data_IF_322221591601
#
_entry.id   IF_322221591601
#
_cell.length_a   1.000
_cell.length_b   1.000
_cell.length_c   1.000
_cell.angle_alpha   90.00
_cell.angle_beta   90.00
_cell.angle_gamma   90.00
#
_symmetry.space_group_name_H-M   'P 1'
#
loop_
_entity.id
_entity.type
_entity.pdbx_description
1 polymer ?
#
# COMPACT_ATOMS: atom_id res chain seq x y z
N UNK A 1 -11.44 34.31 15.24
CA UNK A 1 -10.40 34.23 14.22
C UNK A 1 -10.32 32.95 13.94
N UNK A 2 -10.36 32.36 12.25
CA UNK A 2 -10.50 30.77 11.66
C UNK A 2 -8.90 30.92 11.52
N UNK A 3 -8.94 29.74 12.55
CA UNK A 3 -7.68 28.93 12.54
C UNK A 3 -7.59 28.20 11.22
N UNK A 4 -8.81 27.03 11.27
CA UNK A 4 -8.69 26.22 10.19
C UNK A 4 -7.99 26.87 8.72
N UNK A 5 -8.90 28.11 8.57
CA UNK A 5 -8.56 29.10 7.66
C UNK A 5 -6.99 29.01 7.30
N UNK A 6 -6.23 29.74 8.11
CA UNK A 6 -4.81 30.13 8.51
C UNK A 6 -4.44 28.37 7.99
N UNK A 7 -4.81 27.65 8.79
CA UNK A 7 -3.63 26.20 8.44
C UNK A 7 -4.04 25.69 7.32
N UNK A 8 -4.81 25.26 6.20
CA UNK A 8 -5.56 25.18 5.14
C UNK A 8 -4.83 26.10 4.07
N UNK A 9 -4.54 27.60 4.13
CA UNK A 9 -3.98 28.41 3.65
C UNK A 9 -2.48 27.89 3.48
N UNK A 10 -2.03 28.19 4.70
CA UNK A 10 -0.52 27.77 4.73
C UNK A 10 -0.02 26.45 4.23
N UNK A 11 -0.78 25.43 4.52
CA UNK A 11 -0.69 24.02 4.02
C UNK A 11 -1.00 23.73 2.46
N UNK A 12 -1.63 24.27 1.87
CA UNK A 12 -1.76 24.63 0.34
C UNK A 12 -0.21 25.21 -0.38
N UNK A 13 -0.21 26.40 0.60
CA UNK A 13 0.85 26.81 -0.04
C UNK A 13 2.15 26.79 -0.26
N UNK A 14 2.41 25.69 1.13
CA UNK A 14 3.77 24.82 1.39
C UNK A 14 3.52 23.27 0.38
N UNK A 15 2.61 23.01 -0.08
CA UNK A 15 2.42 21.91 -0.65
C UNK A 15 2.32 22.24 -2.17
N UNK A 16 2.36 23.49 -3.07
CA UNK A 16 2.40 23.81 -4.66
C UNK A 16 4.38 24.08 -3.93
N UNK A 17 4.27 24.75 -2.89
CA UNK A 17 6.18 25.34 -2.87
C UNK A 17 6.62 23.48 -3.43
N UNK A 18 6.17 22.81 -2.62
CA UNK A 18 7.46 21.27 -2.92
C UNK A 18 6.72 20.68 -3.96
N UNK A 19 5.67 21.02 -4.57
CA UNK A 19 5.61 20.70 -6.00
C UNK A 19 6.42 21.19 -6.78
N UNK A 20 6.26 22.10 -7.18
CA UNK A 20 6.85 23.37 -8.19
C UNK A 20 8.58 22.76 -7.46
N UNK A 21 9.09 23.25 -6.81
CA UNK A 21 10.45 22.95 -6.62
C UNK A 21 10.89 21.77 -7.13
N UNK A 22 9.79 20.56 -6.60
CA UNK A 22 10.33 19.43 -7.17
C UNK A 22 10.20 19.14 -8.39
N UNK A 23 9.24 19.88 -9.32
CA UNK A 23 8.59 19.45 -11.00
C UNK A 23 10.20 20.21 -11.44
N UNK A 24 10.69 21.19 -11.05
CA UNK A 24 12.13 22.19 -11.21
C UNK A 24 13.06 21.08 -11.01
N UNK A 25 13.53 20.38 -9.98
CA UNK A 25 14.45 19.65 -9.68
C UNK A 25 14.53 18.75 -10.80
N UNK A 26 13.41 18.08 -11.39
CA UNK A 26 12.97 17.06 -12.12
C UNK A 26 13.24 17.35 -13.48
N UNK A 27 12.55 18.70 -13.99
CA UNK A 27 13.46 18.68 -15.12
C UNK A 27 14.42 19.34 -15.55
N UNK A 28 15.30 19.50 -14.32
CA UNK A 28 17.06 20.35 -14.12
C UNK A 28 17.19 18.64 -14.60
N UNK A 29 16.72 17.89 -13.54
CA UNK A 29 17.84 16.22 -13.73
C UNK A 29 17.70 15.65 -15.34
N UNK A 30 16.26 15.78 -15.80
CA UNK A 30 16.25 15.34 -17.24
C UNK A 30 16.61 16.00 -18.02
N UNK A 31 17.28 17.43 -17.96
CA UNK A 31 18.10 17.87 -19.06
C UNK A 31 19.52 17.48 -18.76
N UNK A 32 19.74 17.26 -17.78
CA UNK A 32 21.39 16.79 -17.62
C UNK A 32 21.82 15.41 -17.45
N UNK A 33 20.13 14.80 -17.95
CA UNK A 33 20.77 12.88 -18.15
C UNK A 33 21.01 13.01 -16.82
N UNK A 34 20.70 13.27 -15.32
CA UNK A 34 20.86 12.80 -14.49
C UNK A 34 20.01 11.61 -13.96
N UNK A 35 20.21 10.79 -12.69
CA UNK A 35 19.35 9.84 -12.38
C UNK A 35 18.34 10.05 -11.84
N UNK A 36 16.76 9.65 -11.84
CA UNK A 36 15.43 9.76 -11.36
C UNK A 36 16.09 9.95 -9.39
N UNK A 37 16.46 8.08 -9.24
CA UNK A 37 16.61 7.91 -7.60
C UNK A 37 17.64 9.38 -7.18
N UNK A 38 18.48 8.99 -7.11
CA UNK A 38 19.78 9.94 -6.77
C UNK A 38 18.78 12.14 -6.70
N UNK A 39 18.24 12.12 -7.94
CA UNK A 39 17.40 13.68 -7.66
C UNK A 39 16.66 13.25 -6.57
N UNK A 40 15.82 12.37 -6.49
CA UNK A 40 14.30 12.16 -5.76
C UNK A 40 14.78 12.08 -4.61
N UNK A 41 15.60 11.29 -4.40
CA UNK A 41 16.36 11.28 -2.70
C UNK A 41 16.78 12.52 -2.08
N UNK A 42 17.20 13.37 -3.07
CA UNK A 42 17.70 14.56 -2.57
C UNK A 42 16.51 15.55 -2.25
N UNK A 43 15.60 15.34 -2.86
CA UNK A 43 14.31 16.55 -2.55
C UNK A 43 13.95 15.36 -1.13
N UNK A 44 13.56 13.76 -1.22
CA UNK A 44 13.05 13.43 0.08
C UNK A 44 13.35 13.85 1.06
N UNK A 45 15.03 13.83 0.87
CA UNK A 45 15.99 14.28 2.07
C UNK A 45 15.74 15.55 2.14
N UNK A 46 15.95 16.52 1.52
CA UNK A 46 15.48 18.22 2.04
C UNK A 46 13.99 18.17 2.59
N UNK A 47 13.12 17.59 2.47
CA UNK A 47 11.67 17.46 2.94
C UNK A 47 12.32 17.16 4.40
N UNK A 48 12.53 15.77 4.75
CA UNK A 48 13.01 15.41 5.79
C UNK A 48 13.94 16.20 6.92
N UNK A 49 14.95 16.67 6.09
CA UNK A 49 15.49 18.12 6.74
C UNK A 49 14.98 19.11 7.31
N UNK A 50 13.68 19.32 6.07
CA UNK A 50 12.85 20.62 6.71
C UNK A 50 11.79 20.63 7.80
N UNK A 51 10.86 19.32 8.14
CA UNK A 51 10.46 18.45 9.35
C UNK A 51 11.07 18.85 10.40
N UNK A 52 12.56 17.83 10.65
CA UNK A 52 13.14 17.86 11.88
C UNK A 52 13.25 19.83 12.14
N UNK A 53 13.81 20.23 11.47
CA UNK A 53 14.08 21.69 11.49
C UNK A 53 12.80 22.23 12.36
N UNK A 54 11.74 22.17 11.81
CA UNK A 54 10.26 22.64 12.52
C UNK A 54 10.22 22.05 13.33
N UNK A 55 10.23 20.79 14.07
CA UNK A 55 10.54 20.28 15.23
C UNK A 55 11.49 20.33 16.22
N UNK A 56 12.22 20.69 15.74
CA UNK A 56 13.32 21.02 16.45
C UNK A 56 13.21 22.73 17.07
N UNK A 57 12.57 23.61 16.42
CA UNK A 57 12.05 24.58 17.05
C UNK A 57 10.76 24.70 17.54
N UNK A 58 10.02 23.82 17.81
CA UNK A 58 8.54 23.40 18.37
C UNK A 58 9.71 23.18 19.99
N UNK A 59 10.36 22.36 19.94
CA UNK A 59 11.22 22.00 21.27
C UNK A 59 11.80 22.88 21.77
N UNK A 60 12.95 23.66 20.89
CA UNK A 60 13.30 24.99 21.74
C UNK A 60 12.39 26.36 22.33
N UNK A 61 11.53 26.49 21.65
CA UNK A 61 10.12 27.13 21.66
C UNK A 61 9.26 26.60 23.31
N UNK A 62 9.09 25.74 23.59
CA UNK A 62 8.79 24.96 24.37
C UNK A 62 6.62 24.83 23.72
N UNK A 63 6.79 25.09 22.54
CA UNK A 63 5.12 24.44 21.51
C UNK A 63 5.33 23.14 21.52
N UNK A 64 6.24 22.51 21.95
CA UNK A 64 6.61 21.07 21.35
C UNK A 64 4.94 20.35 22.06
N UNK A 65 4.71 20.51 22.91
CA UNK A 65 3.11 19.94 23.99
C UNK A 65 2.11 19.92 22.77
N UNK A 66 2.33 21.38 22.47
CA UNK A 66 1.53 21.83 21.20
C UNK A 66 1.07 20.91 20.09
N UNK A 67 2.29 20.87 19.39
CA UNK A 67 2.68 19.83 18.42
C UNK A 67 2.15 17.97 18.56
N UNK A 68 2.67 17.99 19.52
CA UNK A 68 1.93 16.57 20.19
C UNK A 68 0.48 16.62 20.10
N UNK A 69 -0.21 17.01 21.07
CA UNK A 69 -1.79 17.19 20.61
C UNK A 69 -1.95 17.25 19.39
N UNK A 70 -1.19 18.03 18.61
CA UNK A 70 -1.98 18.13 17.04
C UNK A 70 -1.90 16.10 16.67
N UNK A 71 -0.82 15.49 16.74
CA UNK A 71 -0.17 14.75 16.32
C UNK A 71 -1.46 13.80 16.42
N UNK A 72 -1.46 13.63 17.74
CA UNK A 72 -2.70 12.84 18.32
C UNK A 72 -4.55 12.86 17.87
N UNK A 73 -4.57 14.52 16.92
CA UNK A 73 -5.66 14.82 16.75
C UNK A 73 -7.00 13.70 16.71
N UNK A 74 -6.60 12.42 15.81
CA UNK A 74 -7.73 11.51 15.54
C UNK A 74 -7.65 10.09 16.34
N UNK A 75 -6.82 10.16 17.53
CA UNK A 75 -7.35 9.60 18.65
C UNK A 75 -7.35 10.20 19.89
N UNK A 76 -7.82 11.30 19.36
CA UNK A 76 -8.40 12.42 20.77
C UNK A 76 -9.73 12.51 20.76
N UNK A 77 -10.43 12.24 19.40
CA UNK A 77 -12.38 12.89 18.98
C UNK A 77 -12.67 11.18 18.31
N UNK A 78 -14.22 11.32 18.45
CA UNK A 78 -14.88 10.10 17.89
C UNK A 78 -14.87 9.83 16.51
N UNK A 79 -15.08 9.16 16.11
CA UNK A 79 -14.54 8.61 14.51
C UNK A 79 -15.84 9.39 13.36
N UNK A 80 -16.84 10.01 14.15
CA UNK A 80 -18.09 10.80 13.48
C UNK A 80 -17.40 12.19 12.79
N UNK A 81 -16.63 12.49 13.56
CA UNK A 81 -16.12 14.17 12.77
C UNK A 81 -15.74 14.62 10.78
N UNK A 82 -15.72 15.04 10.28
CA UNK A 82 -15.17 15.12 9.21
C UNK A 82 -13.43 15.55 9.20
N UNK A 83 -12.75 15.23 8.61
CA UNK A 83 -10.91 15.69 9.02
C UNK A 83 -11.30 17.40 9.33
N UNK A 84 -11.70 18.25 8.46
CA UNK A 84 -11.84 19.92 8.64
C UNK A 84 -12.27 19.69 10.19
N UNK A 85 -13.18 19.59 10.74
CA UNK A 85 -14.05 19.59 11.96
C UNK A 85 -12.94 19.40 12.90
N UNK A 86 -12.45 17.95 12.56
CA UNK A 86 -11.15 17.72 13.66
C UNK A 86 -10.18 18.49 13.67
N UNK A 87 -9.39 19.34 12.80
CA UNK A 87 -8.89 20.14 12.95
C UNK A 87 -9.27 21.52 13.70
N UNK A 88 -9.87 22.12 13.42
CA UNK A 88 -11.21 22.87 13.53
C UNK A 88 -11.08 23.36 15.10
N UNK A 89 -11.42 22.19 15.85
CA UNK A 89 -11.64 21.43 16.86
C UNK A 89 -10.60 21.31 17.92
N UNK A 90 -9.70 20.52 17.06
CA UNK A 90 -8.47 20.70 18.32
C UNK A 90 -7.75 21.75 18.45
N UNK A 91 -7.32 22.78 16.93
CA UNK A 91 -6.88 23.92 17.04
C UNK A 91 -7.82 25.09 18.07
N UNK A 92 -8.82 25.41 17.93
CA UNK A 92 -10.05 25.87 18.54
C UNK A 92 -9.67 25.80 20.22
N UNK A 93 -9.31 23.92 20.73
CA UNK A 93 -9.89 24.21 21.82
C UNK A 93 -8.53 23.25 22.84
N UNK A 94 -8.18 22.69 22.24
CA UNK A 94 -7.07 21.88 23.07
C UNK A 94 -5.62 22.07 23.17
N UNK A 95 -5.25 22.72 21.44
CA UNK A 95 -3.79 23.37 21.27
C UNK A 95 -4.22 24.93 21.98
N UNK A 96 -5.14 25.10 21.83
CA UNK A 96 -5.36 26.75 21.74
C UNK A 96 -4.93 27.12 23.60
N UNK A 97 -5.53 25.82 24.84
CA UNK A 97 -5.56 26.08 25.69
C UNK A 97 -4.27 25.59 26.42
N UNK A 98 -3.60 24.59 25.46
CA UNK A 98 -1.92 24.76 25.70
C UNK A 98 -0.98 25.32 25.74
N UNK A 99 -1.40 25.89 24.46
CA UNK A 99 -0.27 27.21 23.71
C UNK A 99 -0.53 28.09 25.06
N UNK A 100 -1.40 28.66 25.76
CA UNK A 100 -1.93 30.03 26.16
C UNK A 100 -1.03 30.03 27.62
N UNK A 101 -0.27 28.92 28.05
CA UNK A 101 0.55 28.62 28.96
C UNK A 101 2.14 29.02 28.64
N UNK A 102 2.51 28.69 27.49
CA UNK A 102 3.49 29.97 26.80
C UNK A 102 3.29 30.87 26.58
N UNK A 103 3.85 31.87 27.57
CA UNK A 103 3.76 33.55 27.94
C UNK A 103 4.55 34.01 25.90
N UNK A 104 3.79 35.06 25.74
CA UNK A 104 4.33 35.97 24.03
C UNK A 104 4.85 35.24 23.38
N UNK A 105 4.14 34.33 22.80
CA UNK A 105 4.47 33.82 21.48
C UNK A 105 3.26 33.77 20.89
N UNK A 106 2.75 34.03 19.02
CA UNK A 106 2.12 34.32 18.04
C UNK A 106 1.56 32.78 18.15
N UNK A 107 0.34 32.79 18.15
CA UNK A 107 -0.86 31.83 18.02
C UNK A 107 -0.65 31.49 16.36
N UNK A 108 -0.91 32.49 15.17
CA UNK A 108 -1.50 32.25 14.16
C UNK A 108 0.13 31.52 13.51
N UNK A 109 1.10 32.57 13.85
CA UNK A 109 2.88 31.82 13.10
C UNK A 109 2.91 30.23 13.81
N UNK A 110 2.22 30.38 14.96
CA UNK A 110 2.05 28.70 15.61
C UNK A 110 1.38 27.66 14.30
N UNK A 111 0.74 28.21 14.33
CA UNK A 111 -0.63 27.63 13.41
C UNK A 111 -0.23 26.95 12.29
N UNK A 112 0.52 28.38 11.58
CA UNK A 112 1.44 28.19 9.69
C UNK A 112 2.58 27.22 10.09
N UNK A 113 3.50 26.85 11.09
CA UNK A 113 4.66 26.34 11.42
C UNK A 113 4.13 24.65 11.42
N UNK A 114 2.85 24.76 11.93
CA UNK A 114 2.14 23.57 12.23
C UNK A 114 1.75 22.92 11.09
N UNK A 115 0.87 23.51 10.48
CA UNK A 115 0.56 23.50 8.57
C UNK A 115 1.19 23.10 7.95
N UNK A 116 2.89 24.00 7.96
CA UNK A 116 3.75 23.57 7.02
C UNK A 116 4.52 22.47 7.31
N UNK A 117 4.75 22.28 8.67
CA UNK A 117 5.40 20.57 9.12
C UNK A 117 4.34 19.26 8.34
N UNK A 118 3.32 19.67 8.71
CA UNK A 118 1.80 18.87 8.12
C UNK A 118 2.37 18.68 6.99
N UNK A 119 2.27 19.58 6.29
CA UNK A 119 2.10 19.12 4.45
C UNK A 119 3.65 19.02 4.26
N UNK A 120 5.08 18.88 4.96
CA UNK A 120 5.72 18.31 4.22
C UNK A 120 5.81 16.85 4.71
N UNK A 121 5.32 16.53 5.69
CA UNK A 121 5.34 15.35 6.29
C UNK A 121 4.10 14.29 5.74
N UNK A 122 3.15 14.55 5.28
CA UNK A 122 2.15 13.98 4.39
C UNK A 122 2.98 13.84 2.51
N UNK A 123 3.31 14.97 2.41
CA UNK A 123 4.44 15.27 0.75
C UNK A 123 4.88 14.04 0.83
N UNK A 124 6.03 13.74 2.05
CA UNK A 124 7.21 13.06 2.22
C UNK A 124 6.62 11.58 2.08
N UNK A 125 6.02 11.19 3.00
CA UNK A 125 5.39 10.07 3.35
C UNK A 125 4.81 9.65 1.94
N UNK A 126 3.77 10.43 0.99
CA UNK A 126 3.20 10.14 -0.22
C UNK A 126 4.29 10.11 -1.16
N UNK A 127 4.86 10.56 -1.44
CA UNK A 127 6.47 10.68 -2.36
C UNK A 127 7.44 9.50 -1.97
N UNK A 128 7.55 8.70 -1.09
CA UNK A 128 7.88 7.37 -0.37
C UNK A 128 6.99 6.25 -1.09
N UNK A 129 5.95 6.40 -1.26
CA UNK A 129 4.52 5.56 -1.07
C UNK A 129 4.47 5.20 -2.58
N UNK A 130 4.57 6.62 -3.08
CA UNK A 130 4.67 6.65 -4.87
C UNK A 130 5.32 6.72 -5.44
N UNK A 131 6.95 6.08 -5.70
CA UNK A 131 7.91 6.86 -5.80
C UNK A 131 7.95 5.79 -7.20
N UNK A 132 7.44 5.03 -7.74
CA UNK A 132 7.31 4.59 -9.11
C UNK A 132 6.62 5.23 -9.76
N UNK A 133 5.67 5.97 -9.48
CA UNK A 133 4.48 6.86 -10.30
C UNK A 133 5.45 8.08 -10.77
N UNK A 134 6.35 8.53 -9.79
CA UNK A 134 6.95 9.90 -9.81
C UNK A 134 8.23 9.64 -10.97
N UNK A 135 8.73 8.09 -10.90
CA UNK A 135 9.63 7.83 -11.76
C UNK A 135 8.60 7.57 -12.70
N UNK A 136 7.64 7.04 -13.30
CA UNK A 136 7.00 7.34 -14.37
C UNK A 136 6.62 8.58 -14.99
N UNK A 137 6.61 9.53 -14.13
CA UNK A 137 6.39 11.34 -14.78
C UNK A 137 7.78 11.46 -15.40
N UNK A 138 8.56 10.84 -14.47
CA UNK A 138 10.04 11.55 -14.89
C UNK A 138 10.43 11.01 -15.73
N UNK A 139 10.41 9.60 -16.30
CA UNK A 139 10.68 8.81 -17.56
C UNK A 139 9.98 9.73 -18.53
N UNK A 140 8.70 9.37 -18.48
CA UNK A 140 7.92 10.13 -19.83
C UNK A 140 7.75 11.28 -20.09
N UNK A 141 8.13 12.67 -19.27
CA UNK A 141 8.09 14.16 -19.16
C UNK A 141 6.63 14.57 -19.15
N UNK A 142 5.43 13.71 -18.44
CA UNK A 142 4.32 13.76 -18.14
C UNK A 142 4.13 14.70 -17.16
N UNK A 143 4.65 15.76 -16.85
CA UNK A 143 4.99 16.42 -15.66
C UNK A 143 3.50 16.97 -15.17
N UNK A 144 2.23 17.32 -16.09
CA UNK A 144 1.23 17.55 -15.94
C UNK A 144 0.45 16.75 -14.53
N UNK A 145 0.85 15.16 -14.64
CA UNK A 145 -0.02 14.16 -14.07
C UNK A 145 0.77 13.98 -12.43
N UNK A 146 1.63 15.57 -12.18
CA UNK A 146 2.34 15.67 -11.00
C UNK A 146 1.27 15.95 -9.75
N UNK A 147 0.41 14.98 -9.08
CA UNK A 147 -0.22 15.01 -7.95
C UNK A 147 0.16 15.32 -6.90
N UNK A 148 -0.03 14.98 -5.19
CA UNK A 148 -0.01 14.37 -3.86
C UNK A 148 -1.38 14.03 -3.53
N UNK A 149 -2.71 14.10 -4.42
CA UNK A 149 -3.76 13.32 -4.01
C UNK A 149 -3.45 11.99 -3.86
N UNK A 150 -3.55 10.70 -2.75
CA UNK A 150 -3.85 9.87 -2.01
C UNK A 150 -4.62 8.96 -3.00
N UNK A 151 -4.31 7.90 -3.94
CA UNK A 151 -5.18 7.11 -4.77
C UNK A 151 -6.24 6.55 -3.82
N UNK A 152 -7.16 7.39 -4.02
CA UNK A 152 -7.95 6.70 -2.71
C UNK A 152 -8.86 5.29 -3.20
N UNK A 153 -9.08 4.56 -1.91
CA UNK A 153 -9.58 3.23 -2.76
C UNK A 153 -9.48 2.35 -4.00
N UNK A 154 -7.92 2.59 -4.66
CA UNK A 154 -7.50 2.27 -5.93
C UNK A 154 -6.19 2.47 -5.71
N UNK A 155 -5.29 1.37 -6.27
CA UNK A 155 -3.65 1.34 -6.45
C UNK A 155 -3.77 2.32 -7.67
N UNK A 156 -2.05 3.41 -7.33
CA UNK A 156 -1.65 4.13 -8.29
C UNK A 156 -1.85 3.77 -10.05
N UNK A 157 -1.45 2.19 -9.97
CA UNK A 157 -1.30 1.55 -11.44
C UNK A 157 -2.86 1.22 -12.08
N UNK A 158 -3.82 1.83 -11.08
CA UNK A 158 -5.06 1.95 -11.87
C UNK A 158 -5.21 3.17 -12.33
N UNK A 159 -4.63 4.12 -11.94
CA UNK A 159 -4.99 5.27 -12.46
C UNK A 159 -4.73 5.79 -14.03
N UNK A 160 -5.60 6.38 -14.73
CA UNK A 160 -5.61 6.71 -16.09
C UNK A 160 -4.16 7.79 -16.55
N UNK A 161 -3.81 8.42 -15.66
CA UNK A 161 -2.08 8.95 -15.73
C UNK A 161 -1.56 7.98 -15.93
N UNK A 162 -1.32 7.15 -14.80
CA UNK A 162 -0.55 5.86 -15.06
C UNK A 162 -0.30 5.27 -15.97
N UNK A 163 -2.01 4.70 -16.95
CA UNK A 163 -2.19 4.36 -17.85
C UNK A 163 -1.45 4.62 -18.70
N UNK A 164 -1.78 6.01 -19.38
CA UNK A 164 -1.14 7.02 -20.28
C UNK A 164 0.26 6.76 -19.89
N UNK A 165 1.22 6.65 -19.20
CA UNK A 165 2.59 6.89 -19.22
C UNK A 165 3.08 5.79 -19.61
N UNK A 166 2.29 4.45 -19.10
CA UNK A 166 2.92 3.79 -19.32
C UNK A 166 2.89 2.65 -20.73
N UNK A 167 1.71 3.77 -21.85
CA UNK A 167 1.86 3.53 -23.21
C UNK A 167 2.95 4.60 -23.85
N UNK A 168 3.56 5.12 -22.72
CA UNK A 168 4.78 6.13 -23.91
C UNK A 168 5.76 5.20 -23.32
N UNK A 169 6.20 4.65 -21.89
CA UNK A 169 7.00 4.24 -22.07
C UNK A 169 7.26 2.89 -22.36
N UNK A 170 6.17 1.92 -22.99
CA UNK A 170 6.66 1.08 -23.41
C UNK A 170 5.41 0.61 -24.44
N UNK A 171 5.35 1.60 -25.42
CA UNK A 171 4.34 1.73 -26.45
C UNK A 171 4.54 0.16 -27.34
N UNK A 172 4.86 -0.47 -27.30
CA UNK A 172 5.10 -1.92 -28.20
C UNK A 172 4.02 -3.08 -27.14
N UNK A 173 3.95 -3.12 -25.95
CA UNK A 173 3.44 -3.99 -24.77
C UNK A 173 1.58 -3.60 -25.01
N UNK A 174 1.44 -2.59 -25.33
CA UNK A 174 0.52 -1.59 -25.50
C UNK A 174 -0.92 -1.73 -26.64
N UNK A 175 -0.12 -2.45 -28.24
CA UNK A 175 -0.47 -3.09 -28.82
C UNK A 175 -1.15 -4.50 -29.17
N UNK A 176 -0.74 -5.44 -27.61
CA UNK A 176 -1.11 -6.73 -27.61
C UNK A 176 -1.96 -6.86 -26.27
N UNK A 177 -3.06 -5.86 -25.62
CA UNK A 177 -4.12 -5.64 -25.05
C UNK A 177 -3.71 -6.21 -23.66
N UNK A 178 -2.62 -6.78 -22.76
CA UNK A 178 -2.46 -7.24 -21.81
C UNK A 178 -1.06 -7.13 -20.88
N UNK A 179 -0.15 -6.78 -21.77
CA UNK A 179 1.30 -7.14 -21.22
C UNK A 179 1.98 -5.90 -20.59
N UNK A 180 0.90 -5.02 -19.68
CA UNK A 180 1.55 -3.22 -19.45
C UNK A 180 1.71 -3.99 -17.87
N UNK A 181 1.52 -4.56 -17.05
CA UNK A 181 1.76 -4.95 -15.72
C UNK A 181 3.05 -5.69 -15.37
N UNK A 182 3.86 -6.86 -16.52
CA UNK A 182 4.84 -7.56 -16.70
C UNK A 182 6.47 -6.82 -16.51
N UNK A 183 6.13 -5.42 -17.43
CA UNK A 183 7.38 -4.61 -17.60
C UNK A 183 8.30 -4.10 -15.74
N UNK A 184 6.98 -3.54 -15.46
CA UNK A 184 7.43 -2.79 -14.41
C UNK A 184 8.32 -3.81 -13.28
N UNK A 185 8.12 -4.99 -13.63
CA UNK A 185 8.79 -6.13 -12.28
C UNK A 185 10.14 -6.45 -13.13
N UNK A 186 10.42 -6.33 -14.34
CA UNK A 186 12.05 -6.32 -14.80
C UNK A 186 12.95 -5.57 -14.62
N UNK A 187 12.29 -4.20 -14.12
CA UNK A 187 13.67 -3.33 -14.42
C UNK A 187 14.18 -3.19 -13.12
N UNK A 188 13.75 -4.06 -12.34
CA UNK A 188 14.59 -3.59 -10.15
C UNK A 188 16.01 -4.79 -10.92
N UNK A 189 15.76 -6.07 -11.61
CA UNK A 189 16.72 -6.78 -11.41
C UNK A 189 17.50 -6.88 -13.18
N UNK A 190 18.58 -6.13 -13.82
CA UNK A 190 19.12 -6.83 -14.69
C UNK A 190 20.51 -6.15 -15.11
N UNK A 191 21.02 -5.82 -14.03
CA UNK A 191 23.14 -5.59 -14.59
C UNK A 191 23.05 -7.14 -14.50
N UNK A 192 23.13 -7.94 -15.53
CA UNK A 192 23.75 -9.10 -15.72
C UNK A 192 23.36 -9.72 -17.24
N UNK A 193 24.59 -9.92 -18.07
CA UNK A 193 25.17 -9.89 -19.20
C UNK A 193 24.69 -11.48 -19.79
N UNK A 194 24.03 -11.75 -21.10
CA UNK A 194 23.88 -13.09 -21.50
C UNK A 194 23.09 -14.27 -21.15
N UNK A 195 22.10 -14.69 -21.65
CA UNK A 195 21.95 -16.00 -22.74
C UNK A 195 20.91 -16.19 -23.33
N UNK A 196 20.79 -16.26 -24.45
CA UNK A 196 19.23 -17.35 -25.29
C UNK A 196 18.40 -17.29 -24.70
N UNK A 197 17.24 -17.42 -25.67
CA UNK A 197 15.99 -18.45 -25.84
C UNK A 197 15.35 -18.70 -24.50
N UNK A 198 14.29 -18.36 -24.15
CA UNK A 198 13.12 -18.89 -23.31
C UNK A 198 11.75 -17.87 -23.68
N UNK A 199 10.75 -18.78 -24.05
CA UNK A 199 9.61 -17.65 -24.62
C UNK A 199 9.44 -17.05 -22.97
N UNK A 200 8.37 -15.90 -22.64
CA UNK A 200 8.90 -15.20 -21.80
C UNK A 200 6.85 -16.15 -21.31
N UNK A 201 7.66 -16.74 -19.93
CA UNK A 201 6.15 -16.50 -19.06
C UNK A 201 5.24 -15.81 -18.64
N UNK A 202 4.16 -15.80 -19.31
CA UNK A 202 3.28 -14.44 -18.77
C UNK A 202 2.63 -14.62 -17.43
N UNK A 203 3.19 -13.38 -16.64
CA UNK A 203 3.10 -13.73 -15.15
C UNK A 203 1.30 -12.93 -14.90
N UNK A 204 1.07 -12.16 -15.52
CA UNK A 204 -0.11 -11.41 -15.36
C UNK A 204 -1.13 -12.72 -15.47
N UNK A 205 -0.81 -13.55 -16.75
CA UNK A 205 -1.99 -15.02 -17.38
C UNK A 205 -1.65 -15.42 -16.03
N UNK A 206 -0.50 -15.64 -15.02
CA UNK A 206 -0.29 -16.44 -14.08
C UNK A 206 -1.44 -16.27 -12.90
N UNK A 207 -1.21 -14.81 -12.53
CA UNK A 207 -2.14 -14.15 -11.19
C UNK A 207 -3.50 -14.20 -11.83
N UNK A 208 -3.95 -13.63 -12.59
CA UNK A 208 -5.35 -14.03 -13.16
C UNK A 208 -5.69 -15.86 -13.19
N UNK A 209 -5.34 -15.93 -13.22
CA UNK A 209 -5.09 -17.87 -13.66
C UNK A 209 -5.60 -17.97 -12.09
N UNK A 210 -4.38 -17.70 -10.76
CA UNK A 210 -4.55 -18.09 -9.79
C UNK A 210 -5.80 -17.35 -9.32
N UNK A 211 -6.35 -16.31 -9.68
CA UNK A 211 -7.27 -15.98 -9.06
C UNK A 211 -8.81 -16.46 -9.40
N UNK A 212 -8.71 -16.98 -10.91
CA UNK A 212 -9.96 -17.41 -11.28
C UNK A 212 -9.73 -18.74 -11.18
N UNK A 213 -8.65 -20.15 -10.98
CA UNK A 213 -8.10 -21.32 -10.81
C UNK A 213 -8.73 -21.68 -9.28
N UNK A 214 -8.90 -21.11 -8.44
CA UNK A 214 -8.79 -21.19 -6.74
C UNK A 214 -10.27 -20.13 -6.58
N UNK A 215 -11.76 -20.98 -5.66
CA UNK A 215 -12.49 -20.20 -5.48
C UNK A 215 -12.27 -19.48 -3.80
N UNK A 216 -13.19 -19.17 -3.29
CA UNK A 216 -12.70 -18.22 -2.14
C UNK A 216 -13.11 -19.88 -0.98
N UNK A 217 -13.84 -20.74 -1.51
CA UNK A 217 -13.83 -22.07 -0.02
C UNK A 217 -12.54 -22.81 -0.27
N UNK A 218 -12.07 -23.04 -1.25
CA UNK A 218 -10.87 -23.41 -1.52
C UNK A 218 -10.11 -23.27 -0.79
N UNK A 219 -9.66 -21.14 -1.07
CA UNK A 219 -8.57 -20.37 -0.96
C UNK A 219 -8.86 -20.64 1.01
N UNK A 220 -10.14 -20.61 1.31
CA UNK A 220 -10.40 -20.70 3.14
C UNK A 220 -10.05 -22.05 3.50
N UNK A 221 -9.92 -23.47 2.91
CA UNK A 221 -9.45 -24.77 3.51
C UNK A 221 -7.89 -24.20 3.27
N UNK A 222 -7.16 -24.08 2.36
CA UNK A 222 -5.74 -23.83 2.39
C UNK A 222 -5.61 -22.82 3.61
N UNK A 223 -5.91 -21.94 4.16
CA UNK A 223 -6.27 -20.89 5.09
C UNK A 223 -5.98 -21.90 6.14
N UNK A 224 -7.11 -22.49 6.48
CA UNK A 224 -7.39 -23.55 7.45
C UNK A 224 -5.87 -24.77 7.40
N UNK A 225 -5.53 -24.98 6.80
CA UNK A 225 -4.41 -26.19 6.54
C UNK A 225 -3.39 -25.37 7.12
N UNK A 226 -2.75 -23.66 6.91
CA UNK A 226 -2.03 -23.16 7.06
C UNK A 226 -1.69 -22.93 8.43
N UNK A 227 -3.17 -23.00 9.30
CA UNK A 227 -3.64 -22.44 10.95
C UNK A 227 -3.10 -23.53 11.48
N UNK A 228 -3.52 -25.03 11.33
CA UNK A 228 -3.54 -25.84 12.02
C UNK A 228 -2.91 -27.29 11.78
N UNK A 229 -2.17 -27.20 10.50
CA UNK A 229 -1.72 -28.42 10.12
C UNK A 229 0.15 -28.26 9.55
N UNK A 230 -0.10 -27.22 8.73
CA UNK A 230 1.39 -26.97 8.14
C UNK A 230 2.35 -26.67 8.85
N UNK A 231 3.51 -27.61 9.28
CA UNK A 231 4.52 -27.11 9.96
C UNK A 231 5.76 -26.64 8.52
N UNK A 232 5.37 -25.09 8.80
CA UNK A 232 6.48 -24.53 8.18
C UNK A 232 7.52 -24.69 7.99
N UNK A 233 8.58 -24.99 8.87
CA UNK A 233 9.70 -25.65 8.72
C UNK A 233 9.82 -27.22 7.59
N UNK A 234 9.45 -27.70 7.34
CA UNK A 234 9.35 -28.81 6.05
C UNK A 234 9.12 -28.35 4.85
N UNK A 235 8.36 -27.10 4.58
CA UNK A 235 7.88 -26.36 3.54
C UNK A 235 8.79 -26.25 2.48
N UNK A 236 9.16 -26.10 1.86
CA UNK A 236 10.38 -25.68 0.70
C UNK A 236 9.58 -24.11 0.58
N UNK A 237 10.56 -23.31 1.07
CA UNK A 237 9.79 -22.28 0.46
C UNK A 237 9.45 -21.80 -0.55
N UNK A 238 9.83 -22.15 -1.63
CA UNK A 238 9.10 -21.70 -3.19
C UNK A 238 7.55 -22.07 -2.88
N UNK A 239 7.16 -23.23 -2.18
CA UNK A 239 5.61 -23.75 -2.43
C UNK A 239 5.18 -22.63 -1.43
N UNK A 240 5.63 -22.50 -0.01
CA UNK A 240 4.85 -21.70 0.82
C UNK A 240 4.77 -20.44 0.06
N UNK A 241 5.50 -19.59 -0.90
CA UNK A 241 5.36 -18.22 -1.34
C UNK A 241 4.61 -18.34 -2.25
N UNK A 242 4.32 -19.39 -2.93
CA UNK A 242 2.98 -19.63 -3.80
C UNK A 242 1.23 -19.58 -3.39
N UNK A 243 1.92 -20.66 -1.86
CA UNK A 243 0.47 -20.48 -1.91
C UNK A 243 0.08 -19.43 -0.96
N UNK A 244 0.76 -18.97 -0.32
CA UNK A 244 0.45 -17.52 0.49
C UNK A 244 0.25 -16.57 -0.89
N UNK A 245 0.56 -16.56 -2.20
CA UNK A 245 0.19 -15.95 -3.66
C UNK A 245 -1.43 -16.25 -3.83
N UNK A 246 -1.83 -17.82 -3.76
CA UNK A 246 -3.27 -18.21 -4.16
C UNK A 246 -4.18 -17.69 -3.23
N UNK A 247 -3.86 -17.81 -1.86
CA UNK A 247 -4.63 -17.43 -0.45
C UNK A 247 -4.64 -15.82 -0.76
N UNK A 248 -3.57 -14.83 -0.87
CA UNK A 248 -3.65 -13.65 -0.89
C UNK A 248 -4.37 -13.29 -2.42
N UNK A 249 -4.70 -13.80 -3.09
CA UNK A 249 -5.73 -13.55 -4.33
C UNK A 249 -7.27 -13.12 -3.91
N UNK A 250 -7.11 -12.72 -2.44
CA UNK A 250 -8.93 -12.98 -2.19
C UNK A 250 -9.19 -11.77 -2.27
N UNK A 251 -10.15 -11.04 -2.64
CA UNK A 251 -11.22 -9.37 -2.78
C UNK A 251 -12.03 -9.21 -0.88
N UNK A 252 -11.69 -10.18 -0.22
CA UNK A 252 -12.63 -9.95 1.04
C UNK A 252 -11.75 -9.16 2.22
N UNK A 253 -11.80 -8.19 1.91
CA UNK A 253 -11.03 -7.30 3.12
C UNK A 253 -11.75 -6.69 4.16
N UNK A 254 -13.09 -7.03 4.43
CA UNK A 254 -13.69 -7.48 5.62
C UNK A 254 -13.53 -7.67 6.92
N UNK A 255 -11.62 -8.90 7.06
CA UNK A 255 -11.51 -9.13 7.99
C UNK A 255 -10.50 -7.80 8.52
N UNK A 256 -10.23 -6.80 8.00
CA UNK A 256 -9.40 -5.81 8.29
C UNK A 256 -10.53 -4.70 9.30
N UNK A 257 -11.69 -5.23 9.50
CA UNK A 257 -12.93 -4.52 10.35
C UNK A 257 -12.51 -4.80 11.41
N UNK A 258 -12.83 -4.13 12.65
CA UNK A 258 -13.29 -4.43 14.07
C UNK A 258 -14.01 -5.74 14.60
N UNK A 259 -15.09 -5.92 13.50
CA UNK A 259 -15.68 -7.31 13.64
C UNK A 259 -15.12 -8.67 12.70
N UNK A 260 -14.12 -8.70 12.44
CA UNK A 260 -13.52 -9.88 11.77
C UNK A 260 -14.07 -11.00 11.75
N UNK A 261 -14.63 -11.59 12.84
CA UNK A 261 -14.91 -12.49 12.92
C UNK A 261 -16.61 -12.67 12.42
N UNK A 262 -17.08 -11.81 12.25
CA UNK A 262 -17.71 -11.44 11.12
C UNK A 262 -17.72 -11.74 9.54
N UNK A 263 -16.47 -11.65 9.18
CA UNK A 263 -16.23 -11.92 7.58
C UNK A 263 -16.91 -12.85 7.41
N UNK A 264 -16.96 -13.06 5.94
CA UNK A 264 -17.34 -14.50 5.05
C UNK A 264 -16.30 -15.33 4.94
N UNK A 265 -14.96 -14.73 4.96
CA UNK A 265 -13.96 -15.66 4.59
C UNK A 265 -13.63 -16.32 6.19
N UNK A 266 -13.43 -15.66 7.30
CA UNK A 266 -12.94 -15.69 8.55
C UNK A 266 -14.04 -17.05 9.15
N UNK A 267 -15.55 -17.09 9.04
CA UNK A 267 -16.66 -18.03 9.15
C UNK A 267 -15.81 -19.40 8.09
N UNK A 268 -16.03 -19.21 6.92
CA UNK A 268 -15.06 -20.63 6.26
C UNK A 268 -13.76 -21.03 6.46
N UNK A 269 -12.79 -20.25 6.68
CA UNK A 269 -11.57 -20.54 7.64
C UNK A 269 -12.14 -21.75 8.86
N UNK A 270 -12.73 -21.03 9.64
CA UNK A 270 -13.02 -21.82 10.75
C UNK A 270 -14.23 -23.37 10.71
N UNK A 271 -14.56 -23.07 9.55
CA UNK A 271 -15.32 -24.26 9.19
C UNK A 271 -14.31 -25.61 8.80
N UNK A 272 -13.34 -25.04 8.49
CA UNK A 272 -12.54 -25.72 7.78
C UNK A 272 -12.84 -26.73 6.44
N UNK A 273 -12.95 -28.19 6.45
CA UNK A 273 -13.14 -28.96 5.78
C UNK A 273 -14.84 -28.77 5.49
N UNK A 274 -15.52 -28.37 6.57
CA UNK A 274 -17.48 -28.38 6.34
C UNK A 274 -17.48 -26.93 5.98
N UNK A 275 -16.42 -26.41 4.93
CA UNK A 275 -17.08 -25.27 4.18
C UNK A 275 -17.97 -26.25 2.98
N UNK A 276 -17.48 -27.34 2.46
CA UNK A 276 -18.54 -28.21 1.53
C UNK A 276 -19.24 -28.83 2.16
N UNK A 277 -20.60 -29.36 1.44
CA UNK A 277 -21.43 -29.94 1.64
C UNK A 277 -21.04 -31.47 1.69
N UNK A 278 -21.03 -32.23 2.56
CA UNK A 278 -20.48 -33.82 2.61
C UNK A 278 -20.35 -34.65 1.82
N UNK A 279 -21.56 -34.66 0.53
CA UNK A 279 -21.97 -35.32 -0.47
C UNK A 279 -20.82 -34.80 -1.40
N UNK A 280 -20.25 -33.38 -1.34
CA UNK A 280 -19.67 -32.93 -2.12
C UNK A 280 -18.22 -32.70 -1.98
N UNK A 281 -18.00 -32.83 -0.76
CA UNK A 281 -16.62 -32.57 -0.29
C UNK A 281 -15.26 -33.24 -0.58
N UNK A 282 -15.73 -34.70 -0.90
CA UNK A 282 -14.72 -35.70 -1.35
C UNK A 282 -14.07 -34.81 -2.78
N UNK A 283 -15.13 -34.93 -3.37
CA UNK A 283 -14.62 -34.08 -4.84
C UNK A 283 -14.47 -32.80 -5.24
N UNK A 284 -14.44 -32.05 -4.36
CA UNK A 284 -14.47 -30.94 -3.87
C UNK A 284 -12.54 -30.86 -3.95
N UNK A 285 -12.36 -31.30 -2.79
CA UNK A 285 -11.47 -31.85 -2.00
C UNK A 285 -9.97 -32.58 -2.70
N UNK A 286 -11.03 -33.28 -4.24
CA UNK A 286 -9.52 -34.55 -4.89
C UNK A 286 -9.04 -33.07 -5.86
N UNK A 287 -10.54 -32.11 -6.47
CA UNK A 287 -10.42 -31.19 -7.20
C UNK A 287 -9.33 -30.36 -7.03
N UNK A 288 -9.22 -30.20 -5.83
CA UNK A 288 -8.38 -28.87 -5.05
C UNK A 288 -6.97 -29.42 -4.95
N UNK A 289 -6.87 -30.54 -4.43
CA UNK A 289 -5.39 -31.15 -4.68
C UNK A 289 -4.75 -31.45 -6.20
N UNK A 290 -5.45 -31.41 -6.98
CA UNK A 290 -5.30 -31.74 -8.48
C UNK A 290 -4.63 -30.48 -9.13
N UNK A 291 -5.52 -29.00 -8.93
CA UNK A 291 -5.15 -28.09 -8.53
C UNK A 291 -3.52 -27.29 -8.09
N UNK A 292 -3.61 -27.94 -7.19
CA UNK A 292 -2.10 -28.20 -6.15
C UNK A 292 -1.11 -28.39 -6.43
N UNK A 293 -1.16 -29.47 -7.05
CA UNK A 293 -0.10 -30.41 -7.95
C UNK A 293 0.23 -29.35 -9.22
N UNK A 294 -0.92 -29.31 -9.98
CA UNK A 294 -0.81 -28.97 -11.54
C UNK A 294 0.41 -27.01 -10.82
N UNK A 295 0.09 -26.79 -10.34
CA UNK A 295 1.27 -25.57 -10.24
C UNK A 295 1.88 -25.66 -8.92
N UNK A 296 2.58 -26.82 -8.85
CA UNK A 296 3.85 -27.50 -8.26
C UNK A 296 4.02 -26.93 -6.35
N UNK A 297 2.88 -27.26 -5.90
CA UNK A 297 2.73 -27.72 -4.60
C UNK A 297 2.48 -29.10 -3.87
N UNK A 298 2.95 -29.33 -4.43
CA UNK A 298 3.02 -31.46 -4.05
C UNK A 298 2.80 -31.55 -2.27
N UNK A 299 3.84 -30.74 -1.73
CA UNK A 299 4.27 -31.18 -0.36
C UNK A 299 2.87 -30.56 0.98
N UNK A 300 1.98 -29.24 0.04
CA UNK A 300 0.71 -28.63 0.14
C UNK A 300 -0.41 -30.02 0.27
N UNK A 301 -0.34 -30.46 -1.02
CA UNK A 301 -1.07 -31.24 -1.58
C UNK A 301 -1.17 -32.67 -0.79
N UNK A 302 -0.11 -33.07 -0.35
CA UNK A 302 0.18 -34.21 0.70
C UNK A 302 -0.90 -34.23 1.94
N UNK A 303 -0.41 -33.00 2.54
CA UNK A 303 -0.61 -32.22 3.90
C UNK A 303 -2.34 -31.59 3.79
N UNK A 304 -2.96 -31.44 2.93
CA UNK A 304 -4.15 -31.20 2.84
C UNK A 304 -5.10 -32.79 2.49
N UNK A 305 -4.75 -34.43 1.56
CA UNK A 305 -5.25 -35.07 1.86
C UNK A 305 -5.20 -35.49 3.23
N UNK A 306 -3.88 -35.41 3.64
CA UNK A 306 -3.59 -36.11 5.60
C UNK A 306 -4.57 -35.47 5.93
N UNK A 307 -4.64 -34.13 6.25
CA UNK A 307 -5.69 -33.70 7.16
C UNK A 307 -7.25 -33.96 6.69
N UNK A 308 -7.76 -33.59 5.55
CA UNK A 308 -8.70 -34.50 4.99
C UNK A 308 -9.26 -36.11 5.18
N UNK A 309 -8.27 -36.48 4.98
CA UNK A 309 -8.62 -38.19 5.99
C UNK A 309 -8.75 -38.03 7.75
N UNK A 310 -7.98 -37.58 7.88
CA UNK A 310 -8.24 -37.03 9.41
C UNK A 310 -9.55 -36.81 9.88
N UNK A 311 -10.17 -35.31 8.71
CA UNK A 311 -11.08 -35.25 9.49
C UNK A 311 -12.48 -36.03 9.17
N UNK A 312 -12.63 -36.81 7.78
CA UNK A 312 -13.44 -37.78 7.66
C UNK A 312 -13.33 -39.10 8.58
N UNK A 313 -12.37 -39.83 9.26
CA UNK A 313 -12.01 -40.46 10.12
C UNK A 313 -12.41 -39.96 11.69
N UNK A 314 -12.34 -39.10 11.91
CA UNK A 314 -12.99 -38.37 13.36
C UNK A 314 -14.11 -37.83 13.15
N UNK A 315 -15.50 -38.21 12.29
CA UNK A 315 -16.59 -38.18 12.13
C UNK A 315 -17.29 -39.24 11.98
N UNK A 316 -16.93 -40.49 11.88
CA UNK A 316 -17.50 -41.68 11.99
C UNK A 316 -17.24 -42.18 13.31
#
# INVERSE_FOLDING_TARGET
MDYLKIYKEQYNYTWEAIKNNTLEALKLAKSNKSNFDTEFKNVLKGLNESQTKIIEEFKKTGLYSCYEIFEKRYSLIDNDLAFDEIISFVLSNQIKNEFIKQQNLDYELFIKKLAEQQSIDLTENHFRNYIQYYEFIYATGKLEYFYAKNFDRIGYQSSEEFKDMLKIRYPESTQNGGAILNVIEQDSDENSVSNKNKAPFDVVNTKDRIKNEFNIKERAILLHLLKNRLNLKEIVSTELIKLVLIIGSTDKFEIFNKEAHKSYLYKQVHKGYSVFKETEAKDKITSLKVKLENNGLKSIADELQFGFGSYFNNKK
#
